data_IF_061116456996
#
_entry.id   IF_061116456996
#
_cell.length_a   1.000
_cell.length_b   1.000
_cell.length_c   1.000
_cell.angle_alpha   90.00
_cell.angle_beta   90.00
_cell.angle_gamma   90.00
#
_symmetry.space_group_name_H-M   'P 1'
#
loop_
_entity.id
_entity.type
_entity.pdbx_description
1 polymer ?
#
# COMPACT_ATOMS: atom_id res chain seq x y z
N UNK A 1 5.93 -24.72 -15.42
CA UNK A 1 6.52 -23.63 -14.57
C UNK A 1 6.01 -22.64 -14.82
N UNK A 2 5.11 -22.24 -14.36
CA UNK A 2 4.17 -20.70 -14.73
C UNK A 2 5.56 -19.71 -13.42
N UNK A 3 6.04 -18.78 -14.35
CA UNK A 3 6.57 -17.37 -14.17
C UNK A 3 5.14 -16.73 -13.12
N UNK A 4 5.59 -16.21 -12.48
CA UNK A 4 4.55 -15.80 -10.88
C UNK A 4 5.36 -14.14 -11.58
N UNK A 5 4.36 -13.38 -12.48
CA UNK A 5 4.44 -12.15 -13.12
C UNK A 5 3.65 -11.57 -12.04
N UNK A 6 4.90 -10.76 -11.34
CA UNK A 6 4.79 -9.86 -10.20
C UNK A 6 3.79 -8.45 -11.24
N UNK A 7 2.60 -8.66 -10.62
CA UNK A 7 1.38 -7.70 -11.93
C UNK A 7 2.65 -5.87 -11.75
N UNK A 8 3.09 -5.65 -10.78
CA UNK A 8 3.71 -4.46 -10.56
C UNK A 8 4.85 -4.16 -11.56
N UNK A 9 5.62 -5.44 -12.10
CA UNK A 9 6.80 -5.13 -12.50
C UNK A 9 6.25 -4.25 -14.13
N UNK A 10 5.56 -4.27 -14.79
CA UNK A 10 5.04 -3.45 -15.81
C UNK A 10 4.64 -1.74 -15.45
N UNK A 11 4.37 -1.77 -14.01
CA UNK A 11 4.15 -0.75 -13.90
C UNK A 11 5.13 0.60 -14.02
N UNK A 12 5.01 1.71 -14.30
CA UNK A 12 5.80 3.46 -13.88
C UNK A 12 6.01 3.20 -11.97
N UNK A 13 7.51 3.34 -12.05
CA UNK A 13 7.57 3.36 -10.37
C UNK A 13 6.79 5.08 -10.23
N UNK A 14 6.32 4.77 -9.05
CA UNK A 14 5.74 6.38 -8.97
C UNK A 14 6.11 6.90 -7.67
N UNK A 15 6.81 7.76 -7.96
CA UNK A 15 7.30 8.86 -6.47
C UNK A 15 6.76 10.17 -6.85
N UNK A 16 6.91 10.92 -5.60
CA UNK A 16 6.95 12.55 -5.88
C UNK A 16 7.70 12.82 -6.52
N UNK A 17 7.33 14.46 -7.24
CA UNK A 17 8.41 15.11 -8.17
C UNK A 17 9.59 15.15 -7.17
N UNK A 18 10.19 15.63 -5.78
CA UNK A 18 11.18 15.76 -4.49
C UNK A 18 11.63 14.41 -4.73
N UNK A 19 11.18 13.15 -5.02
CA UNK A 19 11.72 11.86 -5.07
C UNK A 19 11.35 11.02 -3.38
N UNK A 20 10.45 11.56 -2.83
CA UNK A 20 10.21 11.50 -2.28
C UNK A 20 9.40 10.06 -2.02
N UNK A 21 9.01 9.05 -1.28
CA UNK A 21 8.16 8.07 -1.58
C UNK A 21 6.43 8.42 -1.50
N UNK A 22 5.68 8.06 -2.05
CA UNK A 22 4.17 7.92 -2.02
C UNK A 22 3.59 7.70 -0.92
N UNK A 23 2.87 8.70 -0.21
CA UNK A 23 2.21 8.20 1.05
C UNK A 23 0.96 7.83 1.00
N UNK A 24 0.43 6.82 1.83
CA UNK A 24 -0.99 6.01 1.51
C UNK A 24 -1.28 5.76 2.72
N UNK A 25 -2.20 6.27 2.98
CA UNK A 25 -3.13 5.38 4.13
C UNK A 25 -4.01 4.14 4.16
N UNK A 26 -4.03 2.98 4.68
CA UNK A 26 -4.63 2.18 4.27
C UNK A 26 -6.12 2.18 5.36
N UNK A 27 -7.27 2.33 5.55
CA UNK A 27 -8.63 2.67 6.29
C UNK A 27 -9.47 1.50 5.79
N UNK A 28 -9.02 0.38 6.78
CA UNK A 28 -10.06 -0.86 6.62
C UNK A 28 -10.31 -1.65 7.68
N UNK A 29 -11.35 -2.04 7.93
CA UNK A 29 -12.02 -2.16 9.22
C UNK A 29 -11.75 -4.15 9.64
N UNK A 30 -10.71 -4.73 8.95
CA UNK A 30 -10.51 -6.12 8.64
C UNK A 30 -8.91 -5.70 8.60
N UNK A 31 -8.68 -6.13 9.72
CA UNK A 31 -6.98 -6.29 10.05
C UNK A 31 -5.96 -6.99 9.27
N UNK A 32 -6.50 -8.00 8.92
CA UNK A 32 -5.82 -9.04 8.40
C UNK A 32 -5.49 -8.64 6.58
N UNK A 33 -6.55 -7.92 5.67
CA UNK A 33 -6.70 -6.74 4.71
C UNK A 33 -5.93 -6.03 4.94
N UNK A 34 -5.81 -5.11 5.97
CA UNK A 34 -4.88 -3.99 6.13
C UNK A 34 -3.45 -4.21 6.09
N UNK A 35 -3.41 -5.36 6.73
CA UNK A 35 -1.83 -5.21 6.96
C UNK A 35 -1.34 -6.18 5.86
N UNK A 36 -2.16 -7.13 4.73
CA UNK A 36 -1.66 -7.45 3.27
C UNK A 36 -1.50 -5.92 2.55
N UNK A 37 -2.46 -4.95 2.32
CA UNK A 37 -2.27 -4.18 1.42
C UNK A 37 -0.89 -3.60 1.90
N UNK A 38 -0.91 -2.84 3.06
CA UNK A 38 0.60 -2.52 3.83
C UNK A 38 1.72 -3.13 3.05
N UNK A 39 1.37 -4.33 3.27
CA UNK A 39 2.55 -5.30 2.76
C UNK A 39 2.81 -5.12 1.10
N UNK A 40 1.89 -4.94 0.44
CA UNK A 40 2.09 -4.53 -0.79
C UNK A 40 2.44 -3.22 -1.49
N UNK A 41 1.55 -2.49 -0.51
CA UNK A 41 2.30 -0.81 -0.72
C UNK A 41 3.82 -0.73 -0.53
N UNK A 42 4.42 -1.04 0.84
CA UNK A 42 5.70 -0.78 1.03
C UNK A 42 6.24 -1.91 0.09
N UNK A 43 5.85 -2.99 -0.32
CA UNK A 43 7.08 -3.62 -1.79
C UNK A 43 6.84 -2.30 -2.99
N UNK A 44 6.08 -1.44 -2.93
CA UNK A 44 5.94 -0.58 -3.94
C UNK A 44 6.88 0.49 -3.65
N UNK A 45 7.28 0.86 -2.63
CA UNK A 45 8.39 1.39 -2.18
C UNK A 45 7.53 2.63 -1.39
N UNK A 46 6.49 2.56 -1.16
CA UNK A 46 5.81 3.76 -0.92
C UNK A 46 5.65 3.95 0.88
N UNK A 47 5.98 4.79 1.80
CA UNK A 47 4.94 5.14 2.53
C UNK A 47 4.05 4.80 3.16
N UNK A 48 3.36 3.69 4.15
CA UNK A 48 2.33 3.92 4.37
C UNK A 48 2.11 3.99 6.02
N UNK A 49 0.89 4.44 6.09
CA UNK A 49 0.18 4.80 7.51
C UNK A 49 -1.18 3.85 7.58
N UNK A 50 -1.48 3.32 8.54
CA UNK A 50 -2.89 2.29 8.54
C UNK A 50 -3.72 3.20 9.75
N UNK A 51 -4.98 3.47 9.78
CA UNK A 51 -6.21 3.96 10.94
C UNK A 51 -6.51 2.89 10.44
N UNK A 52 -6.18 2.01 12.14
CA UNK A 52 -7.12 0.95 12.46
C UNK A 52 -8.63 1.65 13.41
N UNK A 53 -9.90 1.21 12.99
CA UNK A 53 -10.99 1.23 13.34
C UNK A 53 -11.74 2.83 12.59
N UNK A 54 -12.72 2.13 11.99
CA UNK A 54 -13.36 3.01 11.30
C UNK A 54 -14.63 3.38 12.80
N UNK A 55 -14.39 3.63 13.88
CA UNK A 55 -15.42 3.43 15.09
C UNK A 55 -15.92 5.06 15.23
N UNK A 56 -16.97 5.35 14.80
CA UNK A 56 -17.87 6.35 14.75
C UNK A 56 -17.60 7.77 14.46
N UNK A 57 -18.38 8.74 13.55
CA UNK A 57 -17.69 9.97 13.46
C UNK A 57 -17.90 10.71 15.11
N UNK A 58 -17.02 11.79 14.87
CA UNK A 58 -16.17 12.92 15.56
C UNK A 58 -15.56 13.71 14.65
#
# INVERSE_FOLDING_TARGET
MATSHSMTNNLPQLTHPDGSPIRALVVDDEPSLSELMSMGLRMAGWSVAVAGGGAGGG
#
